data_IF_775077975593
#
_entry.id   IF_775077975593
#
_cell.length_a   1.000
_cell.length_b   1.000
_cell.length_c   1.000
_cell.angle_alpha   90.00
_cell.angle_beta   90.00
_cell.angle_gamma   90.00
#
_symmetry.space_group_name_H-M   'P 1'
#
loop_
_entity.id
_entity.type
_entity.pdbx_description
1 polymer ?
2 non-polymer ?
3 water ?
#
# COMPACT_ATOMS: atom_id res chain seq x y z
N UNK A 1 11.38 -20.80 26.90
CA UNK A 1 10.14 -21.27 26.22
C UNK A 1 10.32 -21.16 24.71
N UNK A 2 9.71 -20.13 24.10
CA UNK A 2 9.90 -19.78 22.70
C UNK A 2 10.37 -20.95 21.84
N UNK A 3 9.44 -21.82 21.45
CA UNK A 3 9.73 -22.77 20.38
C UNK A 3 9.97 -21.98 19.09
N UNK A 4 10.92 -22.47 18.28
CA UNK A 4 11.21 -21.91 16.98
C UNK A 4 11.15 -23.01 15.93
N UNK A 5 9.94 -23.43 15.54
CA UNK A 5 9.79 -24.35 14.42
C UNK A 5 10.45 -23.78 13.16
N UNK A 6 11.02 -24.68 12.35
CA UNK A 6 11.56 -24.37 11.05
C UNK A 6 10.41 -24.13 10.10
N UNK A 7 10.65 -23.28 9.09
CA UNK A 7 9.68 -23.12 8.02
C UNK A 7 9.48 -24.46 7.35
N UNK A 8 8.23 -24.80 7.09
CA UNK A 8 7.93 -25.96 6.29
C UNK A 8 8.35 -25.71 4.85
N UNK A 9 8.33 -26.79 4.06
CA UNK A 9 8.61 -26.70 2.65
C UNK A 9 7.52 -25.83 2.00
N UNK A 10 6.24 -26.04 2.38
CA UNK A 10 5.14 -25.23 1.88
C UNK A 10 5.34 -23.73 2.22
N UNK A 11 5.72 -23.43 3.46
CA UNK A 11 5.94 -22.04 3.87
C UNK A 11 7.11 -21.41 3.10
N UNK A 12 8.19 -22.16 2.88
CA UNK A 12 9.29 -21.67 2.04
C UNK A 12 8.80 -21.38 0.62
N UNK A 13 7.88 -22.18 0.11
CA UNK A 13 7.36 -22.04 -1.24
C UNK A 13 6.47 -20.79 -1.28
N UNK A 14 5.67 -20.59 -0.23
CA UNK A 14 4.83 -19.40 -0.15
C UNK A 14 5.72 -18.15 -0.21
N UNK A 15 6.79 -18.12 0.58
CA UNK A 15 7.68 -16.98 0.59
C UNK A 15 8.31 -16.78 -0.79
N UNK A 16 8.76 -17.87 -1.44
CA UNK A 16 9.38 -17.75 -2.75
C UNK A 16 8.41 -17.15 -3.78
N UNK A 17 7.17 -17.62 -3.77
CA UNK A 17 6.13 -17.17 -4.66
C UNK A 17 5.87 -15.67 -4.47
N UNK A 18 5.73 -15.24 -3.21
CA UNK A 18 5.44 -13.84 -2.91
C UNK A 18 6.62 -12.94 -3.26
N UNK A 19 7.85 -13.37 -3.02
CA UNK A 19 8.99 -12.56 -3.43
C UNK A 19 8.96 -12.37 -4.95
N UNK A 20 8.78 -13.46 -5.68
CA UNK A 20 8.76 -13.46 -7.13
C UNK A 20 7.63 -12.55 -7.61
N UNK A 21 6.48 -12.66 -6.98
CA UNK A 21 5.33 -11.84 -7.34
C UNK A 21 5.65 -10.37 -7.13
N UNK A 22 6.32 -10.01 -6.03
CA UNK A 22 6.71 -8.64 -5.79
C UNK A 22 7.72 -8.17 -6.82
N UNK A 23 8.74 -9.01 -7.13
CA UNK A 23 9.78 -8.60 -8.04
C UNK A 23 9.23 -8.36 -9.44
N UNK A 24 8.14 -9.02 -9.78
CA UNK A 24 7.52 -8.89 -11.09
C UNK A 24 6.55 -7.71 -11.16
N UNK A 25 6.11 -7.19 -10.01
CA UNK A 25 5.08 -6.15 -9.98
C UNK A 25 5.54 -4.85 -9.34
N UNK A 26 6.77 -4.80 -8.83
CA UNK A 26 7.32 -3.60 -8.23
C UNK A 26 8.65 -3.29 -8.90
N UNK A 27 8.67 -2.28 -9.80
CA UNK A 27 9.90 -1.88 -10.46
C UNK A 27 10.66 -0.88 -9.59
N UNK A 28 11.81 -1.25 -8.98
CA UNK A 28 12.49 -0.34 -8.08
C UNK A 28 13.32 0.73 -8.77
N UNK A 29 13.27 0.79 -10.10
CA UNK A 29 13.82 1.90 -10.86
C UNK A 29 12.77 2.93 -11.30
N UNK A 30 11.49 2.63 -11.14
CA UNK A 30 10.44 3.61 -11.43
C UNK A 30 10.48 4.07 -12.88
N UNK A 31 10.84 3.14 -13.78
CA UNK A 31 11.17 3.45 -15.16
C UNK A 31 9.92 3.77 -15.98
N UNK A 32 8.74 3.40 -15.49
CA UNK A 32 7.50 3.69 -16.22
C UNK A 32 6.97 5.08 -15.92
N UNK A 33 7.55 5.78 -14.94
CA UNK A 33 6.87 6.94 -14.38
C UNK A 33 6.89 8.12 -15.37
N UNK A 34 7.74 8.07 -16.39
CA UNK A 34 7.80 9.11 -17.41
C UNK A 34 6.61 8.98 -18.35
N UNK A 35 5.85 7.89 -18.24
CA UNK A 35 4.69 7.65 -19.09
C UNK A 35 3.44 8.28 -18.48
N UNK A 36 3.50 8.67 -17.20
CA UNK A 36 2.34 9.26 -16.53
C UNK A 36 2.15 10.69 -17.06
N UNK A 37 0.94 11.26 -16.90
CA UNK A 37 0.79 12.68 -17.09
C UNK A 37 1.78 13.41 -16.17
N UNK A 38 2.42 14.50 -16.66
CA UNK A 38 3.56 15.05 -15.95
C UNK A 38 3.17 15.69 -14.62
N UNK A 39 4.08 15.67 -13.64
CA UNK A 39 3.90 16.42 -12.40
C UNK A 39 3.94 17.90 -12.74
N UNK A 40 3.08 18.68 -12.09
CA UNK A 40 3.12 20.11 -12.19
C UNK A 40 3.02 20.64 -10.77
N UNK A 41 3.92 21.56 -10.40
CA UNK A 41 3.97 22.09 -9.05
C UNK A 41 3.70 23.60 -9.05
N UNK A 42 2.43 24.01 -8.77
CA UNK A 42 2.05 25.42 -8.72
C UNK A 42 2.65 26.04 -7.45
N UNK A 43 2.87 27.35 -7.46
CA UNK A 43 3.34 28.06 -6.27
C UNK A 43 2.25 27.97 -5.22
N UNK A 44 2.55 27.35 -4.07
CA UNK A 44 1.54 27.23 -3.03
C UNK A 44 2.20 27.12 -1.65
N UNK A 45 3.17 28.01 -1.40
CA UNK A 45 3.88 28.01 -0.14
C UNK A 45 2.88 28.07 1.02
N UNK A 46 1.73 28.74 0.78
CA UNK A 46 0.73 28.86 1.82
C UNK A 46 0.02 27.54 2.11
N UNK A 99 -2.62 26.87 0.45
CA UNK A 99 -4.00 27.41 0.31
C UNK A 99 -4.93 26.34 -0.24
N UNK A 100 -5.97 25.97 0.52
CA UNK A 100 -6.87 24.92 0.07
C UNK A 100 -7.60 25.39 -1.18
N UNK A 101 -8.05 26.66 -1.21
CA UNK A 101 -8.76 27.18 -2.36
C UNK A 101 -7.93 27.09 -3.65
N UNK A 102 -6.66 27.49 -3.59
CA UNK A 102 -5.79 27.39 -4.75
C UNK A 102 -5.50 25.93 -5.12
N UNK A 103 -5.21 25.09 -4.10
CA UNK A 103 -4.97 23.68 -4.36
C UNK A 103 -6.13 23.07 -5.15
N UNK A 104 -7.39 23.32 -4.71
CA UNK A 104 -8.56 22.75 -5.36
C UNK A 104 -8.81 23.37 -6.73
N UNK A 105 -8.47 24.65 -6.87
CA UNK A 105 -8.58 25.35 -8.12
C UNK A 105 -7.72 24.72 -9.20
N UNK A 106 -6.50 24.28 -8.85
CA UNK A 106 -5.53 23.83 -9.84
C UNK A 106 -5.43 22.28 -9.91
N UNK A 107 -5.45 21.62 -8.75
CA UNK A 107 -5.11 20.20 -8.61
C UNK A 107 -3.94 19.82 -9.51
N UNK A 108 -2.87 20.58 -9.37
CA UNK A 108 -1.75 20.54 -10.31
C UNK A 108 -1.04 19.18 -10.31
N UNK A 109 -1.01 18.51 -9.14
CA UNK A 109 -0.32 17.24 -9.00
C UNK A 109 -1.29 16.06 -9.12
N UNK A 110 -2.60 16.32 -9.34
CA UNK A 110 -3.53 15.22 -9.29
C UNK A 110 -3.40 14.31 -10.50
N UNK A 111 -3.24 14.78 -11.75
CA UNK A 111 -3.15 13.82 -12.85
C UNK A 111 -1.94 12.89 -12.72
N UNK A 112 -0.81 13.42 -12.25
CA UNK A 112 0.40 12.61 -12.11
C UNK A 112 0.19 11.56 -11.00
N UNK A 113 -0.29 12.00 -9.83
CA UNK A 113 -0.46 11.10 -8.69
C UNK A 113 -1.62 10.14 -8.91
N UNK A 114 -2.69 10.54 -9.63
CA UNK A 114 -3.73 9.60 -9.98
C UNK A 114 -3.19 8.53 -10.93
N UNK A 115 -2.36 8.92 -11.88
CA UNK A 115 -1.77 7.92 -12.77
C UNK A 115 -0.85 6.98 -11.99
N UNK A 116 -0.08 7.55 -11.07
CA UNK A 116 0.82 6.76 -10.23
C UNK A 116 0.02 5.76 -9.41
N UNK A 117 -1.09 6.18 -8.81
CA UNK A 117 -1.89 5.30 -7.98
C UNK A 117 -2.62 4.26 -8.85
N UNK A 118 -3.13 4.69 -10.00
CA UNK A 118 -3.80 3.79 -10.94
C UNK A 118 -2.86 2.67 -11.38
N UNK A 119 -1.64 3.03 -11.80
CA UNK A 119 -0.58 2.10 -12.15
C UNK A 119 -0.32 1.12 -11.03
N UNK A 120 -0.20 1.66 -9.80
CA UNK A 120 0.01 0.86 -8.60
C UNK A 120 -1.13 -0.09 -8.30
N UNK A 121 -2.39 0.34 -8.49
CA UNK A 121 -3.51 -0.56 -8.34
C UNK A 121 -3.41 -1.73 -9.33
N UNK A 122 -3.03 -1.45 -10.56
CA UNK A 122 -2.83 -2.53 -11.54
C UNK A 122 -1.76 -3.51 -11.05
N UNK A 123 -0.70 -2.98 -10.48
CA UNK A 123 0.39 -3.83 -10.00
C UNK A 123 -0.07 -4.69 -8.82
N UNK A 124 -0.88 -4.11 -7.93
CA UNK A 124 -1.40 -4.81 -6.78
C UNK A 124 -2.36 -5.91 -7.22
N UNK A 125 -3.18 -5.64 -8.24
CA UNK A 125 -4.04 -6.69 -8.76
C UNK A 125 -3.19 -7.87 -9.21
N UNK A 126 -2.13 -7.61 -9.95
CA UNK A 126 -1.20 -8.63 -10.40
C UNK A 126 -0.54 -9.40 -9.27
N UNK A 127 -0.07 -8.68 -8.24
CA UNK A 127 0.52 -9.28 -7.06
C UNK A 127 -0.49 -10.19 -6.37
N UNK A 128 -1.70 -9.69 -6.14
CA UNK A 128 -2.75 -10.42 -5.43
C UNK A 128 -3.03 -11.76 -6.11
N UNK A 129 -3.09 -11.74 -7.43
CA UNK A 129 -3.39 -12.94 -8.18
C UNK A 129 -2.38 -14.03 -7.95
N UNK A 130 -1.14 -13.67 -7.54
CA UNK A 130 -0.09 -14.63 -7.30
C UNK A 130 -0.01 -15.06 -5.84
N UNK A 131 -0.81 -14.46 -4.96
CA UNK A 131 -0.85 -14.88 -3.55
C UNK A 131 -1.43 -16.28 -3.53
N UNK A 132 -0.72 -17.27 -2.95
CA UNK A 132 -1.25 -18.64 -2.84
C UNK A 132 -2.60 -18.66 -2.14
N UNK A 133 -3.59 -19.19 -2.84
CA UNK A 133 -4.95 -19.30 -2.35
C UNK A 133 -5.89 -18.25 -2.91
N UNK A 134 -5.37 -17.08 -3.34
CA UNK A 134 -6.25 -16.01 -3.73
C UNK A 134 -7.17 -16.45 -4.87
N UNK A 135 -6.63 -17.26 -5.78
CA UNK A 135 -7.43 -17.67 -6.93
C UNK A 135 -8.47 -18.73 -6.54
N UNK A 136 -8.36 -19.34 -5.37
CA UNK A 136 -9.40 -20.22 -4.82
C UNK A 136 -10.64 -19.44 -4.39
N UNK A 137 -10.51 -18.12 -4.19
CA UNK A 137 -11.66 -17.30 -3.86
C UNK A 137 -12.51 -17.08 -5.10
N UNK A 138 -13.79 -16.81 -4.85
CA UNK A 138 -14.68 -16.43 -5.93
C UNK A 138 -14.27 -15.06 -6.44
N UNK A 139 -14.70 -14.78 -7.67
CA UNK A 139 -14.39 -13.53 -8.32
C UNK A 139 -14.95 -12.34 -7.54
N UNK A 140 -16.17 -12.47 -6.98
CA UNK A 140 -16.77 -11.37 -6.23
C UNK A 140 -15.93 -11.05 -4.98
N UNK A 141 -15.39 -12.10 -4.35
CA UNK A 141 -14.59 -11.89 -3.14
C UNK A 141 -13.20 -11.32 -3.47
N UNK A 142 -12.58 -11.78 -4.57
CA UNK A 142 -11.33 -11.21 -5.05
C UNK A 142 -11.45 -9.69 -5.23
N UNK A 143 -12.50 -9.25 -5.91
CA UNK A 143 -12.71 -7.84 -6.18
C UNK A 143 -13.02 -7.05 -4.91
N UNK A 144 -13.78 -7.60 -3.98
CA UNK A 144 -14.08 -6.89 -2.75
C UNK A 144 -12.77 -6.66 -2.00
N UNK A 145 -11.96 -7.70 -1.94
CA UNK A 145 -10.70 -7.60 -1.20
C UNK A 145 -9.74 -6.58 -1.83
N UNK A 146 -9.65 -6.59 -3.15
CA UNK A 146 -8.78 -5.67 -3.86
C UNK A 146 -9.25 -4.23 -3.69
N UNK A 147 -10.54 -3.97 -3.88
CA UNK A 147 -10.99 -2.60 -3.80
C UNK A 147 -10.86 -2.08 -2.39
N UNK A 148 -11.13 -2.89 -1.37
CA UNK A 148 -11.04 -2.37 -0.01
C UNK A 148 -9.60 -2.23 0.49
N UNK A 149 -8.63 -3.01 -0.04
CA UNK A 149 -7.24 -2.99 0.40
C UNK A 149 -6.35 -2.09 -0.47
N UNK A 150 -6.83 -1.71 -1.66
CA UNK A 150 -5.97 -1.05 -2.62
C UNK A 150 -5.17 0.09 -2.00
N UNK A 151 -5.81 1.07 -1.36
CA UNK A 151 -5.08 2.24 -0.87
C UNK A 151 -4.05 1.83 0.20
N UNK A 152 -4.42 0.88 1.06
CA UNK A 152 -3.50 0.35 2.07
C UNK A 152 -2.28 -0.35 1.50
N UNK A 153 -2.45 -1.13 0.43
CA UNK A 153 -1.30 -1.81 -0.13
C UNK A 153 -0.42 -0.80 -0.87
N UNK A 154 -1.05 0.23 -1.46
CA UNK A 154 -0.30 1.31 -2.07
C UNK A 154 0.56 1.99 -0.98
N UNK A 155 -0.04 2.24 0.18
CA UNK A 155 0.73 2.88 1.24
C UNK A 155 1.88 1.97 1.66
N UNK A 156 1.63 0.66 1.84
CA UNK A 156 2.68 -0.26 2.25
C UNK A 156 3.78 -0.35 1.18
N UNK A 157 3.39 -0.52 -0.09
CA UNK A 157 4.42 -0.76 -1.11
C UNK A 157 5.28 0.48 -1.34
N UNK A 158 4.71 1.67 -1.07
CA UNK A 158 5.39 2.94 -1.24
C UNK A 158 6.54 3.11 -0.25
N UNK A 159 6.52 2.26 0.77
CA UNK A 159 7.56 2.36 1.80
C UNK A 159 8.93 2.16 1.18
N UNK A 160 8.97 1.39 0.08
CA UNK A 160 10.23 1.05 -0.58
C UNK A 160 10.90 2.29 -1.21
N UNK A 161 10.15 3.30 -1.66
CA UNK A 161 10.70 4.54 -2.21
C UNK A 161 10.81 5.63 -1.16
N UNK A 162 10.14 5.44 -0.02
CA UNK A 162 10.16 6.41 1.06
C UNK A 162 11.55 6.44 1.65
N UNK A 163 12.06 7.66 1.90
CA UNK A 163 13.39 7.81 2.49
C UNK A 163 13.30 8.78 3.67
N UNK A 164 13.95 8.36 4.75
CA UNK A 164 14.09 9.20 5.93
C UNK A 164 15.19 10.24 5.77
N UNK A 165 15.92 10.23 4.66
CA UNK A 165 16.88 11.30 4.34
C UNK A 165 16.17 12.64 4.41
N UNK A 166 14.98 12.75 3.80
CA UNK A 166 14.26 14.02 3.76
C UNK A 166 12.74 13.84 3.80
N UNK A 167 12.27 12.67 4.25
CA UNK A 167 10.87 12.36 4.48
C UNK A 167 10.09 12.53 3.17
N UNK A 168 10.66 12.01 2.10
CA UNK A 168 10.01 12.03 0.80
C UNK A 168 9.90 10.60 0.26
N UNK A 169 9.10 10.47 -0.78
CA UNK A 169 9.13 9.29 -1.63
C UNK A 169 9.94 9.64 -2.86
N UNK A 170 11.14 9.09 -2.94
CA UNK A 170 12.10 9.46 -3.97
C UNK A 170 12.11 8.37 -5.04
N UNK A 171 11.55 8.70 -6.22
CA UNK A 171 11.48 7.77 -7.32
C UNK A 171 12.30 8.24 -8.51
N UNK A 172 13.35 9.05 -8.30
CA UNK A 172 14.23 9.48 -9.39
C UNK A 172 14.75 10.88 -9.13
N UNK A 173 14.87 11.68 -10.19
CA UNK A 173 15.29 13.06 -9.99
C UNK A 173 14.15 13.82 -9.32
N UNK A 174 14.45 15.08 -9.08
CA UNK A 174 13.56 16.09 -8.57
C UNK A 174 12.15 15.85 -9.06
N UNK A 175 11.94 15.56 -10.36
CA UNK A 175 10.61 15.48 -10.95
C UNK A 175 9.72 14.44 -10.24
N UNK A 176 10.31 13.28 -9.89
CA UNK A 176 9.60 12.16 -9.30
C UNK A 176 9.97 11.99 -7.82
N UNK A 177 10.23 13.11 -7.16
CA UNK A 177 10.37 13.15 -5.71
C UNK A 177 9.09 13.75 -5.15
N UNK A 178 8.40 12.99 -4.32
CA UNK A 178 7.11 13.37 -3.81
C UNK A 178 7.21 13.69 -2.33
N UNK A 179 6.82 14.90 -1.97
CA UNK A 179 6.81 15.42 -0.62
C UNK A 179 5.39 15.74 -0.18
N UNK A 180 5.25 16.09 1.10
CA UNK A 180 3.96 16.44 1.66
C UNK A 180 3.30 17.49 0.77
N UNK A 181 4.08 18.48 0.31
CA UNK A 181 3.52 19.60 -0.42
C UNK A 181 2.92 19.11 -1.76
N UNK A 182 3.50 18.06 -2.37
CA UNK A 182 2.95 17.54 -3.62
C UNK A 182 1.61 16.89 -3.39
N UNK A 183 1.42 16.27 -2.22
CA UNK A 183 0.18 15.61 -1.92
C UNK A 183 -0.91 16.63 -1.60
N UNK A 184 -0.54 17.77 -1.01
CA UNK A 184 -1.54 18.82 -0.86
C UNK A 184 -1.91 19.44 -2.21
N UNK A 185 -0.99 19.46 -3.17
CA UNK A 185 -1.31 19.93 -4.50
C UNK A 185 -2.17 18.94 -5.29
N UNK A 186 -2.46 17.76 -4.74
CA UNK A 186 -3.41 16.85 -5.36
C UNK A 186 -4.72 16.88 -4.62
N UNK A 187 -4.85 17.82 -3.68
CA UNK A 187 -6.14 18.11 -3.08
C UNK A 187 -6.37 17.43 -1.73
N UNK A 188 -5.36 16.77 -1.15
CA UNK A 188 -5.50 16.18 0.17
C UNK A 188 -5.03 17.19 1.21
N UNK A 189 -5.41 16.89 2.46
CA UNK A 189 -5.05 17.74 3.58
C UNK A 189 -4.14 17.02 4.58
N UNK A 190 -3.63 17.82 5.51
CA UNK A 190 -2.66 17.35 6.48
C UNK A 190 -3.28 16.31 7.42
N UNK A 191 -4.61 16.24 7.57
CA UNK A 191 -5.21 15.21 8.42
C UNK A 191 -4.94 13.82 7.85
N UNK A 192 -4.66 13.72 6.56
CA UNK A 192 -4.26 12.42 6.01
C UNK A 192 -2.75 12.35 5.92
N UNK A 193 -2.14 13.43 5.42
CA UNK A 193 -0.74 13.36 5.00
C UNK A 193 0.19 13.22 6.21
N UNK A 194 -0.07 13.94 7.30
CA UNK A 194 0.85 13.87 8.42
C UNK A 194 0.83 12.48 9.07
N UNK A 195 -0.32 11.85 9.34
CA UNK A 195 -0.33 10.47 9.80
C UNK A 195 0.26 9.49 8.79
N UNK A 196 0.13 9.79 7.48
CA UNK A 196 0.76 8.94 6.46
C UNK A 196 2.27 8.96 6.61
N UNK A 197 2.89 10.14 6.81
CA UNK A 197 4.34 10.24 6.94
C UNK A 197 4.77 9.53 8.21
N UNK A 198 4.02 9.71 9.29
CA UNK A 198 4.32 9.03 10.55
C UNK A 198 4.28 7.51 10.39
N UNK A 199 3.29 7.04 9.63
CA UNK A 199 3.16 5.63 9.30
C UNK A 199 4.39 5.17 8.53
N UNK A 200 4.84 5.93 7.51
CA UNK A 200 5.96 5.51 6.68
C UNK A 200 7.23 5.39 7.53
N UNK A 201 7.44 6.39 8.39
CA UNK A 201 8.61 6.34 9.26
C UNK A 201 8.56 5.12 10.19
N UNK A 202 7.42 4.89 10.86
CA UNK A 202 7.23 3.79 11.76
C UNK A 202 7.56 2.45 11.08
N UNK A 203 7.06 2.31 9.85
CA UNK A 203 7.26 1.10 9.07
C UNK A 203 8.71 0.97 8.67
N UNK A 204 9.33 2.07 8.23
CA UNK A 204 10.70 2.02 7.82
C UNK A 204 11.55 1.53 8.97
N UNK A 205 11.24 2.02 10.17
CA UNK A 205 12.06 1.72 11.34
C UNK A 205 11.87 0.29 11.87
N UNK A 206 10.90 -0.47 11.36
CA UNK A 206 10.84 -1.89 11.67
C UNK A 206 11.92 -2.65 10.88
N UNK A 207 12.53 -2.04 9.85
CA UNK A 207 13.62 -2.65 9.11
C UNK A 207 13.22 -4.05 8.63
N UNK A 208 12.04 -4.12 7.99
CA UNK A 208 11.52 -5.41 7.55
C UNK A 208 12.42 -6.06 6.51
N UNK A 209 12.58 -7.37 6.63
CA UNK A 209 13.13 -8.14 5.52
C UNK A 209 12.12 -8.07 4.37
N UNK A 210 12.62 -8.25 3.15
CA UNK A 210 11.71 -8.28 2.02
C UNK A 210 10.65 -9.37 2.19
N UNK A 211 11.04 -10.52 2.76
CA UNK A 211 10.11 -11.60 3.05
C UNK A 211 8.93 -11.11 3.93
N UNK A 212 9.25 -10.35 4.95
CA UNK A 212 8.23 -9.85 5.88
C UNK A 212 7.36 -8.81 5.20
N UNK A 213 8.00 -7.96 4.37
CA UNK A 213 7.26 -6.94 3.65
C UNK A 213 6.19 -7.56 2.75
N UNK A 214 6.59 -8.54 1.92
CA UNK A 214 5.64 -9.12 0.96
C UNK A 214 4.53 -9.91 1.66
N UNK A 215 4.85 -10.56 2.79
CA UNK A 215 3.85 -11.23 3.59
C UNK A 215 2.85 -10.24 4.20
N UNK A 216 3.33 -9.10 4.68
CA UNK A 216 2.45 -8.09 5.24
C UNK A 216 1.49 -7.57 4.18
N UNK A 217 1.95 -7.31 2.96
CA UNK A 217 1.07 -6.87 1.87
C UNK A 217 0.04 -7.95 1.56
N UNK A 218 0.44 -9.24 1.59
CA UNK A 218 -0.48 -10.33 1.30
C UNK A 218 -1.54 -10.44 2.41
N UNK A 219 -1.08 -10.35 3.65
CA UNK A 219 -1.98 -10.42 4.80
C UNK A 219 -2.97 -9.26 4.77
N UNK A 220 -2.51 -8.08 4.35
CA UNK A 220 -3.37 -6.94 4.23
C UNK A 220 -4.50 -7.20 3.22
N UNK A 221 -4.18 -7.74 2.06
CA UNK A 221 -5.14 -7.97 1.00
C UNK A 221 -6.13 -9.06 1.43
N UNK A 222 -5.66 -10.16 2.01
CA UNK A 222 -6.54 -11.29 2.27
C UNK A 222 -7.07 -11.17 3.70
N UNK A 223 -7.88 -10.15 3.94
CA UNK A 223 -8.41 -9.86 5.26
C UNK A 223 -9.90 -10.25 5.31
N UNK A 224 -10.33 -11.10 6.26
CA UNK A 224 -11.73 -11.53 6.30
C UNK A 224 -12.72 -10.48 6.80
N UNK A 225 -12.24 -9.47 7.53
CA UNK A 225 -13.06 -8.37 8.02
C UNK A 225 -12.96 -7.17 7.10
N UNK A 226 -13.48 -7.36 5.89
CA UNK A 226 -13.75 -6.27 4.99
C UNK A 226 -15.24 -6.32 4.72
N UNK A 227 -15.93 -5.18 4.62
CA UNK A 227 -17.36 -5.18 4.34
C UNK A 227 -17.68 -5.80 2.98
N UNK A 228 -18.71 -6.64 2.92
CA UNK A 228 -19.17 -7.24 1.69
C UNK A 228 -18.48 -8.55 1.30
N UNK A 229 -17.56 -9.10 2.10
CA UNK A 229 -17.02 -10.42 1.78
C UNK A 229 -18.09 -11.50 2.00
N UNK A 230 -18.08 -12.54 1.16
CA UNK A 230 -18.99 -13.65 1.28
C UNK A 230 -18.35 -14.78 2.07
N UNK A 231 -17.29 -15.40 1.54
CA UNK A 231 -16.70 -16.53 2.23
C UNK A 231 -15.57 -16.08 3.15
N UNK A 232 -15.98 -15.54 4.30
CA UNK A 232 -15.08 -15.03 5.29
C UNK A 232 -14.18 -16.13 5.86
N UNK A 233 -14.73 -17.36 6.00
CA UNK A 233 -13.94 -18.44 6.56
C UNK A 233 -12.82 -18.86 5.62
N UNK A 234 -13.10 -18.90 4.32
CA UNK A 234 -12.05 -19.24 3.36
C UNK A 234 -10.96 -18.17 3.37
N UNK A 235 -11.34 -16.89 3.40
CA UNK A 235 -10.39 -15.80 3.42
C UNK A 235 -9.52 -15.89 4.68
N UNK A 236 -10.16 -16.26 5.81
CA UNK A 236 -9.48 -16.33 7.08
C UNK A 236 -8.48 -17.48 7.06
N UNK A 237 -8.83 -18.58 6.38
CA UNK A 237 -7.93 -19.71 6.25
C UNK A 237 -6.70 -19.34 5.42
N UNK A 238 -6.90 -18.60 4.33
CA UNK A 238 -5.78 -18.13 3.51
C UNK A 238 -4.89 -17.19 4.32
N UNK A 239 -5.53 -16.27 5.04
CA UNK A 239 -4.78 -15.32 5.83
C UNK A 239 -4.00 -16.02 6.91
N UNK A 240 -4.63 -16.96 7.62
CA UNK A 240 -3.95 -17.65 8.71
C UNK A 240 -2.72 -18.39 8.19
N UNK A 241 -2.77 -18.96 6.99
CA UNK A 241 -1.63 -19.66 6.39
C UNK A 241 -0.48 -18.67 6.18
N UNK A 242 -0.81 -17.46 5.71
CA UNK A 242 0.20 -16.41 5.52
C UNK A 242 0.70 -15.88 6.86
N UNK A 243 -0.21 -15.64 7.82
CA UNK A 243 0.17 -15.16 9.15
C UNK A 243 1.10 -16.13 9.88
N UNK A 244 0.77 -17.42 9.82
CA UNK A 244 1.62 -18.46 10.38
C UNK A 244 2.97 -18.48 9.70
N UNK A 245 3.02 -18.29 8.37
CA UNK A 245 4.29 -18.25 7.67
C UNK A 245 5.11 -17.10 8.24
N UNK A 246 4.48 -15.92 8.37
CA UNK A 246 5.18 -14.73 8.85
C UNK A 246 5.68 -14.92 10.28
N UNK A 247 4.82 -15.44 11.17
CA UNK A 247 5.23 -15.64 12.57
C UNK A 247 6.44 -16.57 12.67
N UNK A 248 6.39 -17.67 11.92
CA UNK A 248 7.46 -18.66 11.84
C UNK A 248 8.76 -18.04 11.29
N UNK A 249 8.65 -17.32 10.15
CA UNK A 249 9.78 -16.63 9.57
C UNK A 249 10.44 -15.73 10.63
N UNK A 250 9.66 -14.87 11.29
CA UNK A 250 10.23 -13.91 12.22
C UNK A 250 11.03 -14.64 13.32
N UNK A 251 10.46 -15.73 13.84
CA UNK A 251 11.07 -16.48 14.93
C UNK A 251 12.31 -17.26 14.45
N UNK A 252 12.36 -17.74 13.20
CA UNK A 252 13.55 -18.44 12.71
C UNK A 252 14.66 -17.54 12.18
N UNK A 253 14.30 -16.40 11.57
CA UNK A 253 15.20 -15.76 10.62
C UNK A 253 15.47 -14.31 11.00
N UNK A 254 14.71 -13.74 11.93
CA UNK A 254 14.83 -12.32 12.17
C UNK A 254 15.66 -12.15 13.42
N UNK A 255 16.92 -11.66 13.30
CA UNK A 255 17.82 -11.55 14.47
C UNK A 255 17.31 -10.54 15.48
N UNK A 256 17.67 -10.68 16.79
CA UNK A 256 17.36 -9.67 17.81
C UNK A 256 18.24 -8.42 17.64
N UNK A 257 17.87 -7.23 18.18
CA UNK A 257 16.62 -7.03 18.92
C UNK A 257 15.44 -6.57 18.05
N UNK A 258 15.66 -6.38 16.74
CA UNK A 258 14.58 -6.06 15.79
C UNK A 258 13.43 -7.08 15.74
N UNK A 259 13.64 -8.33 16.22
CA UNK A 259 12.61 -9.38 16.28
C UNK A 259 11.63 -9.20 17.45
N UNK A 260 12.01 -8.38 18.43
CA UNK A 260 11.28 -8.25 19.68
C UNK A 260 9.85 -7.75 19.43
N UNK A 261 8.85 -8.64 19.57
CA UNK A 261 7.46 -8.25 19.37
C UNK A 261 7.28 -7.69 17.94
N UNK A 262 8.11 -8.13 17.00
CA UNK A 262 8.01 -7.61 15.64
C UNK A 262 6.64 -7.97 15.06
N UNK A 263 6.16 -9.21 15.26
CA UNK A 263 4.87 -9.60 14.73
C UNK A 263 3.76 -8.66 15.22
N UNK A 264 3.72 -8.37 16.51
CA UNK A 264 2.70 -7.48 17.04
C UNK A 264 2.81 -6.07 16.44
N UNK A 265 4.04 -5.57 16.25
CA UNK A 265 4.24 -4.26 15.64
C UNK A 265 3.69 -4.26 14.20
N UNK A 266 3.87 -5.37 13.47
CA UNK A 266 3.41 -5.48 12.10
C UNK A 266 1.88 -5.53 12.06
N UNK A 267 1.26 -6.27 12.99
CA UNK A 267 -0.19 -6.30 13.06
C UNK A 267 -0.72 -4.91 13.44
N UNK A 268 -0.02 -4.17 14.31
CA UNK A 268 -0.44 -2.80 14.64
C UNK A 268 -0.42 -1.92 13.38
N UNK A 269 0.53 -2.15 12.47
CA UNK A 269 0.61 -1.33 11.27
C UNK A 269 -0.63 -1.57 10.42
N UNK A 270 -1.14 -2.81 10.42
CA UNK A 270 -2.35 -3.13 9.67
C UNK A 270 -3.53 -2.34 10.22
N UNK A 271 -3.63 -2.22 11.54
CA UNK A 271 -4.71 -1.44 12.16
C UNK A 271 -4.58 0.03 11.78
N UNK A 272 -3.34 0.55 11.83
CA UNK A 272 -3.03 1.92 11.45
C UNK A 272 -3.53 2.18 10.02
N UNK A 273 -3.27 1.22 9.12
CA UNK A 273 -3.72 1.30 7.74
C UNK A 273 -5.23 1.44 7.59
N UNK A 274 -6.03 0.79 8.44
CA UNK A 274 -7.50 0.93 8.38
C UNK A 274 -7.89 2.36 8.61
N UNK A 275 -7.15 3.03 9.52
CA UNK A 275 -7.48 4.39 9.90
C UNK A 275 -7.12 5.37 8.76
N UNK A 276 -5.98 5.10 8.12
CA UNK A 276 -5.58 5.92 6.99
C UNK A 276 -6.53 5.71 5.81
N UNK A 277 -7.00 4.45 5.64
CA UNK A 277 -7.94 4.06 4.59
C UNK A 277 -9.20 4.91 4.78
N UNK A 278 -9.71 4.95 6.01
CA UNK A 278 -10.94 5.71 6.26
C UNK A 278 -10.75 7.22 6.01
N UNK A 279 -9.62 7.79 6.41
CA UNK A 279 -9.37 9.19 6.18
C UNK A 279 -9.20 9.46 4.68
N UNK A 280 -8.44 8.63 3.97
CA UNK A 280 -8.31 8.80 2.54
C UNK A 280 -9.68 8.85 1.87
N UNK A 281 -10.57 7.96 2.28
CA UNK A 281 -11.87 7.82 1.64
C UNK A 281 -12.70 9.07 1.85
N UNK A 282 -12.70 9.60 3.08
CA UNK A 282 -13.33 10.89 3.38
C UNK A 282 -12.77 11.98 2.48
N UNK A 283 -11.44 12.01 2.30
CA UNK A 283 -10.86 13.10 1.53
C UNK A 283 -11.10 12.94 0.03
N UNK A 284 -11.10 11.70 -0.43
CA UNK A 284 -11.36 11.42 -1.81
C UNK A 284 -12.76 11.90 -2.19
N UNK A 285 -13.72 11.58 -1.32
CA UNK A 285 -15.08 12.05 -1.49
C UNK A 285 -15.10 13.56 -1.73
N UNK A 286 -14.42 14.34 -0.91
CA UNK A 286 -14.41 15.79 -1.01
C UNK A 286 -13.68 16.23 -2.27
N UNK A 287 -12.60 15.56 -2.63
CA UNK A 287 -11.91 15.89 -3.86
C UNK A 287 -12.82 15.64 -5.08
N UNK A 288 -13.65 14.63 -5.00
CA UNK A 288 -14.51 14.23 -6.10
C UNK A 288 -15.62 15.26 -6.38
N UNK A 289 -15.90 16.13 -5.42
CA UNK A 289 -16.88 17.20 -5.64
C UNK A 289 -16.31 18.37 -6.48
N UNK A 290 -14.98 18.42 -6.70
CA UNK A 290 -14.36 19.47 -7.47
C UNK A 290 -14.73 19.30 -8.93
N UNK A 291 -15.35 20.32 -9.57
CA UNK A 291 -15.76 20.19 -10.98
C UNK A 291 -14.54 19.83 -11.83
N UNK A 292 -14.77 18.90 -12.75
CA UNK A 292 -13.75 18.46 -13.71
C UNK A 292 -12.72 17.57 -13.04
N UNK A 293 -12.95 17.13 -11.80
CA UNK A 293 -12.02 16.24 -11.12
C UNK A 293 -11.85 14.91 -11.86
N UNK A 294 -12.95 14.39 -12.42
CA UNK A 294 -12.90 13.04 -12.97
C UNK A 294 -11.89 12.90 -14.12
N UNK A 295 -11.70 13.95 -14.95
CA UNK A 295 -10.74 13.93 -16.03
C UNK A 295 -9.32 13.85 -15.50
N UNK A 296 -9.11 14.35 -14.28
CA UNK A 296 -7.79 14.28 -13.66
C UNK A 296 -7.49 12.92 -13.01
N UNK A 297 -8.51 12.06 -12.86
CA UNK A 297 -8.34 10.75 -12.27
C UNK A 297 -8.18 9.74 -13.40
N UNK A 298 -8.52 8.47 -13.14
CA UNK A 298 -8.55 7.47 -14.18
C UNK A 298 -9.76 6.61 -13.97
N UNK A 299 -10.25 5.86 -14.98
CA UNK A 299 -11.38 4.95 -14.76
C UNK A 299 -11.19 3.96 -13.61
N UNK A 300 -9.97 3.41 -13.46
CA UNK A 300 -9.72 2.47 -12.40
C UNK A 300 -9.81 3.18 -11.05
N UNK A 301 -9.24 4.37 -10.92
CA UNK A 301 -9.29 5.09 -9.66
C UNK A 301 -10.74 5.45 -9.27
N UNK A 302 -11.50 5.91 -10.26
CA UNK A 302 -12.91 6.25 -10.04
C UNK A 302 -13.71 5.05 -9.51
N UNK A 303 -13.44 3.88 -10.05
CA UNK A 303 -14.17 2.69 -9.60
C UNK A 303 -13.77 2.28 -8.19
N UNK A 304 -12.46 2.23 -7.93
CA UNK A 304 -12.00 1.70 -6.66
C UNK A 304 -12.40 2.64 -5.52
N UNK A 305 -12.37 3.95 -5.73
CA UNK A 305 -12.60 4.88 -4.64
C UNK A 305 -13.98 5.51 -4.67
N UNK A 306 -14.70 5.37 -5.78
CA UNK A 306 -16.08 5.83 -5.84
C UNK A 306 -17.04 4.95 -5.05
X LIG B 1 2.41 4.43 -5.00
X LIG B 1 3.73 4.23 -4.94
X LIG B 1 4.28 2.89 -5.32
X LIG B 1 5.58 3.00 -6.11
X LIG B 1 6.56 4.00 -5.48
X LIG B 1 7.00 3.59 -4.15
X LIG B 1 5.91 5.42 -5.38
X LIG B 1 4.58 5.36 -4.66
X LIG B 1 4.32 6.38 -3.82
X LIG B 1 -2.53 10.09 -0.44
X LIG B 1 -6.61 9.02 -5.66
X LIG B 1 -5.50 11.30 -5.29
X LIG B 1 -2.98 10.90 -3.97
X LIG B 1 -3.80 9.98 -3.30
X LIG B 1 -4.62 9.23 -4.28
X LIG B 1 -5.88 9.96 -4.72
X LIG B 1 -6.70 10.19 -3.57
X LIG B 1 -2.82 8.99 -2.59
X LIG B 1 -1.81 9.69 -1.73
X LIG B 1 -0.48 8.98 -1.35
X LIG B 1 0.62 8.97 -2.35
X LIG B 1 0.18 8.41 -3.71
X LIG B 1 1.64 8.03 -1.67
X LIG B 1 0.81 6.86 -1.16
X LIG B 1 -0.59 7.48 -0.92
X LIG B 1 2.87 7.83 -2.46
X LIG B 1 3.64 9.11 -2.65
X LIG B 1 2.67 10.13 -3.34
X LIG B 1 1.39 10.29 -2.54
X LIG B 1 3.19 6.62 -3.00
#
# INVERSE_FOLDING_TARGET
DSLRPKLSEEQQRIIAILLDAHHKTYDPTYSDFCQFRPPVRVNDGGGSHPSRPNSRHTPSFSGDSSSSCSDHCITSSDMMDSSSFSNLDLSEEDSDDPSVTLELSQLSMLPHLADLVSYSIQKVIGFAKMIPGFRDLTSEDQIVLLKSSAIEVIMLRSNESFTMDDMSWTCGNQDYKYRVSDVTKAGHSLELIEPLIKFQVGLKKLNLHEEEHVLLMAICIVSPDRPGVQDAALIEAIQDRLSNTLQTYIRCRHPPPGSHLLYAKMIQKLADLRSLNEEHSKQYRCLSFQPECSMKLTPLVLEVFG
SV0 C2 C3 C4 C5 C6 O1 C7 C8 C11 C13 C14 C15 F1 C18 C17 C16 O12 C19 C21 C24 C28 C23 C29 C26 C25 C30 C31 C32 C27 C22
#
